data_IF_116604322173
#
_entry.id   IF_116604322173
#
_cell.length_a   1.000
_cell.length_b   1.000
_cell.length_c   1.000
_cell.angle_alpha   90.00
_cell.angle_beta   90.00
_cell.angle_gamma   90.00
#
_symmetry.space_group_name_H-M   'P 1'
#
loop_
_entity.id
_entity.type
_entity.pdbx_description
1 polymer ?
#
# COMPACT_ATOMS: atom_id res chain seq x y z
N UNK A 1 45.55 -25.61 8.38
CA UNK A 1 45.18 -24.65 8.68
C UNK A 1 43.97 -24.48 7.60
N UNK A 2 42.85 -24.74 8.47
CA UNK A 2 41.61 -24.54 8.18
C UNK A 2 40.74 -22.55 8.47
N UNK A 3 41.44 -22.02 6.80
CA UNK A 3 40.73 -20.63 7.05
C UNK A 3 39.53 -20.62 6.99
N UNK A 4 39.33 -19.74 8.47
CA UNK A 4 38.18 -19.50 9.16
C UNK A 4 37.20 -18.14 7.94
N UNK A 5 36.60 -18.71 6.94
CA UNK A 5 36.10 -17.74 5.78
C UNK A 5 35.37 -16.79 7.28
N UNK A 6 35.78 -15.65 6.73
CA UNK A 6 35.01 -14.69 7.26
C UNK A 6 33.27 -14.88 7.40
N UNK A 7 32.44 -14.90 7.90
CA UNK A 7 30.70 -14.57 7.55
C UNK A 7 30.34 -13.14 6.71
N UNK A 8 29.90 -13.73 5.81
CA UNK A 8 29.57 -12.67 4.28
C UNK A 8 28.53 -12.04 5.26
N UNK A 9 28.10 -10.59 5.68
CA UNK A 9 27.44 -9.85 6.14
C UNK A 9 26.47 -9.35 5.03
N UNK A 10 24.95 -9.79 5.28
CA UNK A 10 24.24 -8.75 4.09
C UNK A 10 23.48 -7.65 5.58
N UNK A 11 22.70 -7.01 5.01
CA UNK A 11 21.91 -5.92 5.49
C UNK A 11 20.35 -6.32 5.42
N UNK A 12 19.47 -5.52 5.77
CA UNK A 12 17.69 -6.14 5.35
C UNK A 12 17.93 -5.59 4.32
N UNK A 13 18.08 -4.77 3.30
CA UNK A 13 17.85 -4.36 1.94
C UNK A 13 18.23 -5.60 1.35
N UNK A 14 19.47 -6.46 1.31
CA UNK A 14 20.12 -7.33 0.40
C UNK A 14 19.30 -8.83 0.73
N UNK A 15 18.89 -9.09 2.19
CA UNK A 15 18.24 -10.16 2.69
C UNK A 15 16.72 -10.31 1.79
N UNK A 16 16.37 -8.79 2.28
CA UNK A 16 14.68 -8.59 1.43
C UNK A 16 14.38 -8.81 -0.05
N UNK A 17 15.94 -8.82 -0.70
CA UNK A 17 15.95 -8.88 -2.30
C UNK A 17 15.68 -10.46 -2.30
N UNK A 18 16.64 -10.74 -2.03
CA UNK A 18 17.22 -12.44 -1.89
C UNK A 18 15.47 -13.38 -1.64
N UNK A 19 14.67 -12.81 -0.61
CA UNK A 19 13.80 -13.89 0.38
C UNK A 19 12.21 -12.70 -0.43
N UNK A 20 12.33 -12.37 -1.02
CA UNK A 20 11.11 -11.44 -1.80
C UNK A 20 10.22 -11.10 -0.86
N UNK A 21 10.93 -10.12 0.68
CA UNK A 21 10.55 -9.78 1.22
C UNK A 21 10.47 -7.89 0.95
N UNK A 22 9.84 -7.26 2.32
CA UNK A 22 10.54 -5.67 2.57
C UNK A 22 11.45 -5.44 3.48
N UNK A 23 12.76 -4.68 3.01
CA UNK A 23 13.32 -4.17 4.44
C UNK A 23 13.16 -3.97 5.62
N UNK A 24 11.63 -3.37 5.81
CA UNK A 24 11.35 -3.15 6.65
C UNK A 24 10.24 -4.51 7.37
N UNK A 25 10.15 -5.46 6.85
CA UNK A 25 9.78 -7.06 6.79
C UNK A 25 10.79 -8.01 7.59
N UNK A 26 11.92 -7.65 7.31
CA UNK A 26 13.54 -7.99 7.53
C UNK A 26 13.98 -7.38 9.11
N UNK A 27 13.73 -6.31 9.13
CA UNK A 27 13.57 -5.61 10.66
C UNK A 27 12.74 -6.01 11.84
N UNK A 28 11.30 -6.12 10.97
CA UNK A 28 10.58 -6.90 11.98
C UNK A 28 10.65 -8.06 12.43
N UNK A 29 10.85 -9.01 11.79
CA UNK A 29 11.12 -10.40 12.13
C UNK A 29 11.84 -10.30 13.47
N UNK A 30 13.29 -9.37 12.99
CA UNK A 30 14.68 -9.30 13.96
C UNK A 30 13.69 -8.93 15.53
N UNK A 31 12.87 -7.68 15.29
CA UNK A 31 12.10 -6.74 16.31
C UNK A 31 11.70 -7.78 17.14
N UNK A 32 10.68 -8.12 16.70
CA UNK A 32 9.30 -9.39 16.85
C UNK A 32 10.04 -10.56 17.60
N UNK A 33 11.51 -10.95 17.53
CA UNK A 33 11.84 -11.93 17.73
C UNK A 33 11.44 -13.42 16.73
N UNK A 34 10.86 -13.44 15.27
CA UNK A 34 10.22 -14.18 15.51
C UNK A 34 10.66 -15.32 14.98
N UNK A 35 10.16 -16.36 15.50
CA UNK A 35 10.69 -17.92 15.45
C UNK A 35 10.23 -18.79 13.70
N UNK A 36 11.18 -19.42 13.30
CA UNK A 36 10.94 -20.37 12.28
C UNK A 36 9.69 -21.88 12.65
N UNK A 37 9.77 -22.71 11.69
CA UNK A 37 8.50 -23.43 11.93
C UNK A 37 9.48 -24.47 12.81
N UNK A 38 10.83 -24.33 12.70
CA UNK A 38 11.90 -25.16 13.87
C UNK A 38 12.04 -24.65 15.26
N UNK A 39 11.27 -23.37 15.80
CA UNK A 39 10.86 -23.00 16.96
C UNK A 39 12.45 -22.04 17.21
N UNK A 40 13.65 -21.83 16.16
CA UNK A 40 14.48 -21.11 16.21
C UNK A 40 14.07 -19.64 15.85
N UNK A 41 14.65 -18.57 16.85
CA UNK A 41 14.03 -16.93 16.65
C UNK A 41 15.22 -16.52 15.19
N UNK A 42 14.82 -15.43 14.87
CA UNK A 42 15.50 -14.54 13.89
C UNK A 42 17.14 -14.93 14.52
N UNK A 43 17.89 -14.81 13.47
CA UNK A 43 19.77 -14.62 13.93
C UNK A 43 19.75 -13.36 14.45
N UNK A 44 20.93 -13.02 15.21
CA UNK A 44 21.22 -11.93 16.21
C UNK A 44 22.07 -11.25 14.94
N UNK A 45 22.10 -9.36 15.03
CA UNK A 45 22.64 -8.79 14.20
C UNK A 45 24.21 -9.32 14.61
N UNK A 46 24.98 -9.17 13.70
CA UNK A 46 26.49 -9.81 13.94
C UNK A 46 27.37 -8.69 13.56
N UNK A 47 27.07 -7.68 13.13
CA UNK A 47 27.54 -6.16 13.05
C UNK A 47 26.67 -4.76 12.91
N UNK A 48 27.12 -3.84 12.64
CA UNK A 48 26.32 -2.60 12.39
C UNK A 48 27.33 -1.59 11.47
N UNK A 49 26.83 -1.38 9.86
CA UNK A 49 27.06 -0.63 8.99
C UNK A 49 26.47 0.54 9.51
N UNK A 50 26.80 1.84 10.14
CA UNK A 50 26.29 3.39 10.68
C UNK A 50 24.95 2.82 11.30
N UNK A 51 24.15 2.94 10.80
CA UNK A 51 22.69 2.70 11.25
C UNK A 51 22.60 1.51 10.63
N UNK A 52 22.74 0.76 9.86
CA UNK A 52 22.26 -0.42 9.15
C UNK A 52 22.44 -1.83 10.03
N UNK A 53 21.42 -2.15 10.56
CA UNK A 53 21.86 -3.93 10.81
C UNK A 53 22.63 -4.82 9.73
N UNK A 54 23.68 -5.97 10.15
CA UNK A 54 23.91 -6.63 9.27
C UNK A 54 24.09 -7.70 10.22
N UNK A 55 23.75 -8.47 9.45
CA UNK A 55 23.00 -10.51 9.73
C UNK A 55 24.14 -11.21 8.82
N UNK A 56 24.51 -12.47 9.65
CA UNK A 56 24.99 -13.42 9.01
C UNK A 56 24.55 -13.95 7.93
N UNK A 57 24.85 -13.96 6.54
CA UNK A 57 24.12 -14.39 5.66
C UNK A 57 23.68 -16.03 5.25
N UNK A 58 24.58 -16.57 6.20
CA UNK A 58 24.55 -18.01 6.14
C UNK A 58 23.11 -18.30 7.22
N UNK A 59 23.48 -17.66 8.42
CA UNK A 59 22.51 -17.83 9.57
C UNK A 59 20.96 -17.48 8.61
N UNK A 60 21.17 -16.52 8.24
CA UNK A 60 19.34 -16.06 7.62
C UNK A 60 19.22 -16.88 6.85
N UNK A 61 19.78 -17.30 5.77
CA UNK A 61 19.57 -17.76 4.64
C UNK A 61 18.75 -19.38 5.23
N UNK A 62 19.53 -19.80 6.27
CA UNK A 62 18.99 -21.06 7.12
C UNK A 62 17.67 -21.03 7.46
N UNK A 63 17.73 -19.75 8.78
CA UNK A 63 16.28 -19.65 9.09
C UNK A 63 15.30 -19.18 8.29
N UNK A 64 15.68 -19.07 7.11
CA UNK A 64 14.14 -18.99 5.96
C UNK A 64 14.10 -20.34 5.27
N UNK A 65 15.58 -20.84 5.08
CA UNK A 65 14.85 -22.26 4.57
C UNK A 65 14.44 -23.01 5.44
N UNK A 66 14.09 -22.86 6.69
CA UNK A 66 13.40 -23.83 7.53
C UNK A 66 12.00 -23.06 8.35
N UNK A 67 11.96 -21.45 7.26
CA UNK A 67 10.67 -20.84 7.73
C UNK A 67 9.26 -21.37 6.64
N UNK A 68 8.50 -22.13 6.96
CA UNK A 68 7.46 -22.13 6.46
C UNK A 68 7.03 -20.53 6.31
N UNK A 69 6.31 -20.38 4.59
CA UNK A 69 5.84 -19.40 4.28
C UNK A 69 4.56 -19.06 4.95
N UNK A 70 4.36 -18.02 5.87
CA UNK A 70 3.38 -17.60 6.21
C UNK A 70 2.11 -17.64 5.69
N UNK A 71 1.72 -19.22 5.19
CA UNK A 71 0.22 -19.49 5.13
C UNK A 71 -0.59 -18.38 5.17
N UNK A 72 -0.70 -17.34 4.67
CA UNK A 72 -1.82 -16.65 5.15
C UNK A 72 -3.23 -17.62 5.10
N UNK A 73 -3.73 -18.12 6.13
CA UNK A 73 -4.95 -19.13 6.44
C UNK A 73 -5.79 -18.85 4.66
N UNK A 74 -5.75 -19.98 4.54
CA UNK A 74 -6.75 -20.36 2.90
C UNK A 74 -8.32 -20.23 3.72
N UNK A 75 -9.13 -18.34 3.24
CA UNK A 75 -10.20 -18.49 3.80
C UNK A 75 -10.97 -20.17 3.41
N UNK A 76 -11.49 -20.72 3.93
CA UNK A 76 -12.91 -22.10 3.58
C UNK A 76 -13.68 -21.21 3.79
N UNK A 77 -14.82 -20.92 2.59
CA UNK A 77 -16.14 -20.60 2.32
C UNK A 77 -17.00 -21.49 3.47
N UNK A 78 -18.02 -20.58 4.29
CA UNK A 78 -18.97 -21.77 4.59
C UNK A 78 -19.26 -22.15 3.47
N UNK A 79 -19.90 -23.81 4.14
CA UNK A 79 -20.67 -24.93 3.47
C UNK A 79 -21.96 -24.15 2.92
N UNK A 80 -22.51 -23.68 1.44
CA UNK A 80 -23.77 -23.17 0.99
C UNK A 80 -24.24 -24.37 -0.38
N UNK A 81 -25.41 -24.43 -0.86
CA UNK A 81 -25.65 -24.85 -1.56
C UNK A 81 -24.83 -24.47 -2.94
N UNK A 82 -23.87 -24.62 -4.17
CA UNK A 82 -24.12 -24.23 -5.24
C UNK A 82 -25.03 -23.18 -6.02
N UNK A 83 -26.26 -23.75 -6.07
CA UNK A 83 -26.64 -22.75 -6.72
C UNK A 83 -27.66 -22.14 -5.91
N UNK A 84 -26.76 -21.40 -4.75
CA UNK A 84 -27.77 -20.43 -3.65
C UNK A 84 -26.81 -19.08 -4.92
N UNK A 85 -27.97 -17.91 -4.64
CA UNK A 85 -27.72 -16.87 -5.34
C UNK A 85 -27.32 -15.52 -4.10
N UNK A 86 -25.72 -14.83 -3.99
CA UNK A 86 -25.19 -14.22 -3.14
C UNK A 86 -25.54 -12.58 -3.87
N UNK A 87 -25.87 -11.89 -3.28
CA UNK A 87 -25.56 -10.40 -3.51
C UNK A 87 -23.85 -9.50 -3.77
N UNK A 88 -23.52 -8.89 -3.87
CA UNK A 88 -22.26 -8.53 -3.83
C UNK A 88 -21.84 -8.10 -2.23
N UNK A 89 -22.16 -8.14 -1.34
CA UNK A 89 -21.78 -7.86 -0.15
C UNK A 89 -22.09 -9.56 0.80
N UNK A 90 -23.14 -10.46 0.61
CA UNK A 90 -22.60 -11.65 0.81
C UNK A 90 -21.81 -12.56 -0.03
N UNK A 91 -21.68 -12.29 -1.29
CA UNK A 91 -20.74 -12.91 -2.06
C UNK A 91 -18.65 -12.47 -1.44
N UNK A 92 -18.89 -11.16 -1.08
CA UNK A 92 -17.53 -10.53 -0.48
C UNK A 92 -16.94 -10.87 1.08
N UNK A 93 -18.73 -11.29 2.04
CA UNK A 93 -18.20 -11.88 3.07
C UNK A 93 -17.87 -13.75 3.02
N UNK A 94 -18.36 -14.44 1.84
CA UNK A 94 -18.84 -15.48 1.41
C UNK A 94 -17.15 -16.17 0.80
N UNK A 95 -16.26 -15.47 0.24
CA UNK A 95 -15.42 -14.87 -0.42
C UNK A 95 -13.96 -14.48 1.18
N UNK A 96 -14.10 -14.39 2.26
CA UNK A 96 -13.51 -13.79 3.52
C UNK A 96 -12.97 -13.02 3.16
N UNK A 97 -13.56 -11.99 2.58
CA UNK A 97 -13.27 -10.43 3.01
C UNK A 97 -13.44 -9.55 3.57
N UNK A 98 -12.71 -8.59 4.69
CA UNK A 98 -13.02 -7.89 5.39
C UNK A 98 -14.12 -6.60 5.29
N UNK A 99 -14.16 -6.70 3.94
CA UNK A 99 -14.76 -5.38 3.40
C UNK A 99 -15.75 -5.21 2.82
N UNK A 100 -17.27 -5.66 2.89
CA UNK A 100 -18.70 -6.65 2.62
C UNK A 100 -18.71 -5.89 1.23
N UNK A 101 -18.10 -3.86 0.65
CA UNK A 101 -18.04 -4.22 -0.64
C UNK A 101 -17.15 -4.25 -1.63
N UNK A 102 -16.18 -5.08 -1.45
CA UNK A 102 -14.97 -5.83 -1.95
C UNK A 102 -15.16 -5.80 -3.81
N UNK A 103 -16.58 -7.13 -3.53
CA UNK A 103 -16.88 -7.50 -5.04
C UNK A 103 -17.51 -6.73 -6.06
N UNK A 104 -18.48 -5.32 -5.00
CA UNK A 104 -18.69 -4.11 -5.87
C UNK A 104 -17.41 -3.30 -6.47
N UNK A 105 -16.45 -3.25 -5.68
CA UNK A 105 -15.56 -2.77 -5.59
C UNK A 105 -15.04 -3.05 -7.65
N UNK A 106 -14.76 -4.69 -7.20
CA UNK A 106 -13.66 -5.55 -8.22
C UNK A 106 -14.68 -5.13 -9.48
N UNK A 107 -15.80 -5.45 -9.49
CA UNK A 107 -16.84 -5.03 -10.83
C UNK A 107 -16.89 -3.95 -11.12
N UNK A 108 -16.81 -2.95 -10.31
CA UNK A 108 -16.74 -1.35 -11.14
C UNK A 108 -14.94 -1.06 -11.76
N UNK A 109 -14.39 -1.17 -10.07
CA UNK A 109 -13.37 -1.32 -10.83
C UNK A 109 -12.06 -1.59 -11.73
N UNK A 110 -12.23 -3.02 -11.82
CA UNK A 110 -11.32 -4.27 -12.33
C UNK A 110 -12.45 -5.14 -13.60
N UNK A 111 -12.77 -4.13 -14.58
CA UNK A 111 -13.47 -4.64 -15.25
C UNK A 111 -13.11 -6.29 -16.04
N UNK A 112 -13.48 -7.37 -16.35
CA UNK A 112 -12.91 -8.49 -16.48
C UNK A 112 -12.07 -9.83 -15.23
N UNK A 113 -11.69 -8.61 -14.28
CA UNK A 113 -10.83 -9.28 -13.27
C UNK A 113 -12.12 -10.64 -12.06
N UNK A 114 -13.69 -9.66 -11.93
CA UNK A 114 -14.26 -10.66 -11.07
C UNK A 114 -15.31 -11.63 -12.37
N UNK A 115 -16.11 -12.39 -11.84
CA UNK A 115 -16.70 -12.77 -13.05
C UNK A 115 -18.01 -12.38 -12.72
N UNK A 116 -18.54 -12.33 -14.18
CA UNK A 116 -19.94 -11.43 -14.48
C UNK A 116 -21.01 -12.15 -13.32
N UNK A 117 -21.89 -11.50 -12.63
CA UNK A 117 -23.39 -12.19 -12.39
C UNK A 117 -23.64 -12.74 -13.23
N UNK A 118 -24.56 -14.06 -12.10
CA UNK A 118 -25.69 -14.83 -13.26
C UNK A 118 -26.37 -14.52 -13.42
N UNK A 119 -27.23 -13.61 -11.98
CA UNK A 119 -28.83 -13.14 -12.37
C UNK A 119 -28.34 -11.39 -12.28
N UNK A 120 -29.23 -10.48 -12.84
CA UNK A 120 -29.43 -8.96 -12.76
C UNK A 120 -30.41 -8.74 -12.54
N UNK A 121 -30.97 -8.52 -11.37
CA UNK A 121 -32.32 -8.20 -11.45
C UNK A 121 -32.26 -6.48 -11.82
N UNK A 122 -32.82 -6.05 -12.26
CA UNK A 122 -33.69 -4.75 -12.44
C UNK A 122 -34.60 -4.36 -11.36
N UNK A 123 -34.54 -3.25 -10.27
CA UNK A 123 -34.92 -2.82 -8.97
C UNK A 123 -35.44 -1.40 -9.85
N UNK A 124 -35.80 -1.01 -8.61
CA UNK A 124 -36.25 0.57 -8.09
C UNK A 124 -37.62 1.31 -9.25
N UNK A 125 -37.28 2.09 -9.38
CA UNK A 125 -38.89 2.83 -9.69
C UNK A 125 -38.16 3.30 -11.74
N UNK A 126 -38.47 3.67 -12.18
CA UNK A 126 -38.80 4.34 -13.65
C UNK A 126 -37.79 5.53 -13.34
N UNK A 127 -37.92 6.63 -12.27
CA UNK A 127 -37.10 7.76 -12.29
C UNK A 127 -35.95 7.22 -11.33
N UNK A 128 -35.76 5.96 -10.30
CA UNK A 128 -34.66 5.59 -9.97
C UNK A 128 -34.66 4.08 -10.14
N UNK A 129 -34.17 3.36 -11.47
CA UNK A 129 -33.56 2.50 -11.65
C UNK A 129 -32.08 2.31 -10.75
N UNK A 130 -32.15 0.99 -10.34
CA UNK A 130 -30.89 0.22 -9.77
C UNK A 130 -30.98 -1.26 -9.66
N UNK A 131 -29.44 -1.62 -10.11
CA UNK A 131 -29.29 -2.82 -10.37
C UNK A 131 -28.77 -4.21 -9.01
N UNK A 132 -29.68 -5.26 -9.14
CA UNK A 132 -28.39 -5.96 -7.92
C UNK A 132 -28.34 -7.12 -8.44
N UNK A 133 -27.09 -7.34 -8.47
CA UNK A 133 -26.04 -8.03 -9.02
C UNK A 133 -26.35 -9.19 -8.31
N UNK A 134 -26.08 -10.52 -8.39
CA UNK A 134 -25.83 -11.86 -7.90
C UNK A 134 -25.34 -12.97 -8.37
N UNK A 135 -24.51 -13.66 -8.02
CA UNK A 135 -23.77 -15.06 -8.34
C UNK A 135 -24.07 -16.32 -7.59
N UNK A 136 -24.02 -17.07 -8.52
CA UNK A 136 -23.94 -18.43 -7.66
C UNK A 136 -22.72 -18.78 -7.08
N UNK A 137 -23.13 -19.72 -5.75
CA UNK A 137 -22.33 -19.92 -4.70
C UNK A 137 -20.73 -20.13 -6.37
N UNK A 138 -21.60 -21.54 -6.66
CA UNK A 138 -20.88 -22.19 -7.79
C UNK A 138 -19.31 -21.42 -8.49
N UNK A 139 -20.53 -20.34 -9.19
CA UNK A 139 -19.17 -19.23 -10.12
C UNK A 139 -18.61 -18.30 -8.83
N UNK A 140 -18.89 -18.20 -7.35
CA UNK A 140 -17.14 -18.19 -6.57
C UNK A 140 -16.23 -18.92 -6.48
N UNK A 141 -17.14 -20.13 -5.97
CA UNK A 141 -16.05 -21.40 -5.97
C UNK A 141 -14.97 -21.54 -7.02
N UNK A 142 -15.39 -21.59 -8.39
CA UNK A 142 -14.89 -21.96 -9.18
C UNK A 142 -13.73 -20.77 -9.68
N UNK A 143 -14.55 -18.93 -9.97
CA UNK A 143 -13.21 -18.35 -9.57
C UNK A 143 -12.00 -18.17 -8.34
N UNK A 144 -12.65 -18.72 -7.30
CA UNK A 144 -11.66 -18.90 -6.17
C UNK A 144 -10.66 -19.94 -6.21
N UNK A 145 -10.88 -20.95 -6.50
CA UNK A 145 -9.88 -21.79 -7.48
C UNK A 145 -9.07 -21.76 -8.83
N UNK A 146 -9.30 -20.66 -9.51
CA UNK A 146 -8.82 -20.39 -10.42
C UNK A 146 -8.29 -18.22 -10.33
N UNK A 147 -8.42 -18.29 -8.92
CA UNK A 147 -8.40 -16.58 -8.72
C UNK A 147 -6.86 -15.91 -9.16
N UNK A 148 -7.14 -15.20 -9.76
CA UNK A 148 -5.59 -14.75 -10.55
C UNK A 148 -5.19 -14.15 -9.62
N UNK A 149 -4.62 -14.25 -8.43
CA UNK A 149 -3.25 -13.73 -7.59
C UNK A 149 -4.43 -13.04 -6.18
N UNK A 150 -3.80 -12.48 -5.00
CA UNK A 150 -5.05 -11.49 -4.66
C UNK A 150 -4.46 -10.40 -5.30
N UNK A 151 -5.79 -9.73 -5.12
CA UNK A 151 -5.72 -8.12 -5.74
C UNK A 151 -4.80 -7.34 -4.96
N UNK A 152 -3.53 -7.57 -5.20
CA UNK A 152 -2.42 -6.60 -5.53
C UNK A 152 -1.33 -6.91 -6.80
N UNK A 153 -1.57 -6.11 -7.65
CA UNK A 153 -0.82 -5.93 -8.57
C UNK A 153 1.00 -5.97 -8.03
N UNK A 154 1.22 -6.80 -8.84
CA UNK A 154 2.78 -6.60 -9.64
C UNK A 154 2.55 -4.93 -10.28
N UNK A 155 2.93 -4.22 -9.90
CA UNK A 155 3.34 -3.42 -10.99
C UNK A 155 2.04 -2.23 -11.30
N UNK A 156 0.90 -2.61 -10.40
CA UNK A 156 -0.09 -1.10 -10.97
C UNK A 156 0.54 0.29 -10.42
N UNK A 157 1.40 1.02 -11.05
CA UNK A 157 1.85 2.25 -11.33
C UNK A 157 0.27 2.97 -10.89
N UNK A 158 0.38 3.04 -10.10
CA UNK A 158 -1.01 4.51 -9.35
C UNK A 158 0.02 5.51 -9.85
N UNK A 159 -0.30 5.72 -11.10
CA UNK A 159 0.15 7.52 -11.43
C UNK A 159 -0.06 8.30 -10.60
N UNK A 160 0.27 9.36 -10.00
CA UNK A 160 -0.30 10.04 -9.07
C UNK A 160 -1.25 11.15 -9.70
N UNK A 161 -2.21 11.11 -9.46
CA UNK A 161 -2.90 12.60 -10.01
C UNK A 161 -2.29 13.83 -10.51
N UNK A 162 -2.25 14.09 -11.72
CA UNK A 162 -1.33 15.73 -11.74
C UNK A 162 -1.65 16.46 -11.01
N UNK A 163 -0.33 17.18 -10.62
CA UNK A 163 -0.25 18.52 -10.06
C UNK A 163 -1.39 19.51 -10.83
N UNK A 164 -2.43 20.00 -10.45
CA UNK A 164 -2.81 21.61 -10.89
C UNK A 164 -2.09 22.37 -11.65
N UNK A 165 -2.58 23.33 -12.41
CA UNK A 165 -1.96 24.20 -13.06
C UNK A 165 -2.51 25.78 -11.63
N UNK A 166 -1.17 26.14 -11.52
CA UNK A 166 -1.49 27.25 -10.51
C UNK A 166 -0.51 28.05 -11.08
N UNK A 167 -1.32 29.52 -11.46
CA UNK A 167 -0.39 30.72 -11.56
C UNK A 167 0.77 31.17 -11.01
N UNK A 168 1.64 31.83 -11.41
CA UNK A 168 2.35 32.85 -10.13
C UNK A 168 2.03 33.78 -9.85
N UNK A 169 1.16 34.86 -10.42
CA UNK A 169 1.03 36.11 -10.18
C UNK A 169 -0.44 35.97 -9.66
N UNK A 170 -1.19 34.57 -9.17
CA UNK A 170 -1.96 35.34 -8.52
C UNK A 170 -1.90 36.07 -6.96
N UNK A 171 -2.92 36.09 -6.23
CA UNK A 171 -2.62 36.90 -4.88
C UNK A 171 -1.96 36.20 -3.71
N UNK A 172 -1.33 37.02 -3.45
CA UNK A 172 -0.38 36.99 -2.52
C UNK A 172 -0.59 36.37 -1.21
N UNK A 173 -1.34 36.67 -0.85
CA UNK A 173 -2.67 36.28 0.38
C UNK A 173 -3.09 35.52 0.92
N UNK A 174 -3.22 34.69 -0.56
CA UNK A 174 -4.06 33.51 -0.97
C UNK A 174 -3.47 32.50 -0.04
N UNK A 175 -4.07 31.75 0.53
CA UNK A 175 -4.56 30.17 1.37
C UNK A 175 -4.27 28.76 0.64
N UNK A 176 -3.24 28.55 -0.02
CA UNK A 176 -2.96 27.48 -0.66
C UNK A 176 -2.63 25.92 0.03
N UNK A 177 -3.12 24.84 -0.94
CA UNK A 177 -2.94 24.09 0.05
C UNK A 177 -1.68 23.16 -0.29
N UNK A 178 -1.47 21.89 0.06
CA UNK A 178 -0.92 20.93 -0.30
C UNK A 178 -0.17 21.05 -1.75
N UNK A 179 -1.42 20.13 -2.17
CA UNK A 179 -1.23 20.52 -4.12
C UNK A 179 -1.18 21.74 -4.58
N UNK A 180 -1.23 23.04 -4.56
CA UNK A 180 -1.60 23.69 -4.66
C UNK A 180 0.07 24.04 -4.85
N UNK A 181 1.04 24.17 -3.32
CA UNK A 181 1.90 24.32 -2.58
C UNK A 181 3.33 23.62 -3.54
N UNK A 182 2.79 22.58 -4.31
CA UNK A 182 4.15 20.93 -4.80
C UNK A 182 4.15 21.51 -6.16
N UNK A 183 2.59 22.16 -6.79
CA UNK A 183 2.99 22.62 -7.74
C UNK A 183 3.64 23.81 -8.48
N UNK A 184 3.59 24.54 -7.43
CA UNK A 184 4.47 26.05 -7.38
C UNK A 184 5.82 25.66 -7.27
N UNK A 185 5.88 24.75 -6.20
CA UNK A 185 7.27 24.66 -6.03
C UNK A 185 7.93 23.35 -7.10
N UNK A 186 7.34 23.60 -8.59
CA UNK A 186 8.01 22.28 -9.39
C UNK A 186 7.98 20.90 -8.49
N UNK A 187 7.21 20.28 -7.46
CA UNK A 187 7.45 18.86 -7.16
C UNK A 187 6.76 18.11 -8.39
N UNK A 188 6.97 16.86 -8.36
CA UNK A 188 6.21 15.76 -8.79
C UNK A 188 5.12 15.46 -8.95
N UNK A 189 4.55 15.48 -7.73
CA UNK A 189 3.69 14.94 -6.72
C UNK A 189 3.63 15.65 -5.49
N UNK A 190 2.24 15.29 -5.18
CA UNK A 190 2.15 15.87 -3.18
C UNK A 190 2.52 15.35 -2.02
N UNK A 191 2.61 14.03 -2.91
CA UNK A 191 3.55 12.48 -1.74
C UNK A 191 5.06 13.62 -2.08
N UNK A 192 5.47 13.57 -3.24
CA UNK A 192 7.45 14.46 -3.36
C UNK A 192 7.36 15.45 -2.13
N UNK A 193 6.26 16.39 -2.33
CA UNK A 193 6.01 17.74 -1.27
C UNK A 193 6.06 17.52 -0.03
N UNK A 194 4.99 16.47 -0.04
CA UNK A 194 4.71 15.91 1.93
C UNK A 194 6.38 15.48 2.51
N UNK A 195 6.67 14.72 1.87
CA UNK A 195 7.94 13.49 1.99
C UNK A 195 9.29 15.10 2.35
N UNK A 196 9.64 15.91 1.42
CA UNK A 196 10.38 17.07 1.23
C UNK A 196 10.13 17.96 2.23
N UNK A 197 8.98 17.82 2.95
CA UNK A 197 8.68 19.20 3.89
C UNK A 197 8.86 18.02 5.45
N UNK A 198 8.38 16.45 5.43
CA UNK A 198 8.43 15.34 6.51
C UNK A 198 10.25 15.67 6.87
N UNK A 199 11.13 15.76 5.92
CA UNK A 199 12.79 16.06 5.87
C UNK A 199 13.05 16.83 6.29
N UNK A 200 12.47 18.15 6.70
CA UNK A 200 12.74 19.76 6.82
C UNK A 200 13.46 20.31 5.53
N UNK A 201 13.25 19.87 4.60
CA UNK A 201 13.82 20.88 3.62
C UNK A 201 13.10 21.51 2.91
N UNK A 202 12.14 22.21 3.30
CA UNK A 202 10.85 23.02 3.32
C UNK A 202 10.83 23.99 4.59
N UNK A 203 11.75 24.75 5.39
CA UNK A 203 12.24 25.22 6.50
C UNK A 203 11.13 26.69 6.38
N UNK A 204 10.85 27.12 5.39
CA UNK A 204 9.58 28.38 5.43
C UNK A 204 8.15 27.99 5.49
N UNK A 205 8.36 26.26 5.07
CA UNK A 205 6.78 26.01 5.00
C UNK A 205 6.45 24.78 6.42
N UNK A 206 7.13 24.48 6.94
CA UNK A 206 7.30 24.11 8.41
C UNK A 206 5.88 24.35 8.98
N UNK A 207 6.05 25.84 9.48
CA UNK A 207 4.78 26.11 10.19
C UNK A 207 3.54 26.85 8.83
N UNK A 208 2.50 25.90 9.05
CA UNK A 208 1.50 26.34 8.60
C UNK A 208 0.65 28.19 8.57
N UNK A 209 0.36 28.66 7.72
CA UNK A 209 -0.27 29.91 7.85
C UNK A 209 -1.64 29.45 8.46
N UNK A 210 -2.24 28.57 8.00
CA UNK A 210 -3.80 28.70 8.63
C UNK A 210 -3.98 26.99 8.75
N UNK A 211 -5.24 26.37 9.27
CA UNK A 211 -5.29 25.39 8.94
C UNK A 211 -7.00 25.15 8.65
N UNK A 212 -7.36 24.30 7.71
CA UNK A 212 -8.50 24.24 7.63
C UNK A 212 -9.95 24.50 8.26
N UNK A 213 -11.10 24.44 8.64
CA UNK A 213 -12.05 24.94 9.40
C UNK A 213 -12.05 23.07 9.68
N UNK A 214 -12.01 22.18 9.79
CA UNK A 214 -11.87 20.55 10.40
C UNK A 214 -10.60 20.69 10.73
N UNK A 215 -9.83 21.42 10.54
CA UNK A 215 -8.43 21.14 11.46
C UNK A 215 -7.19 20.53 10.63
N UNK A 216 -7.86 19.51 9.29
CA UNK A 216 -7.07 18.84 9.56
C UNK A 216 -6.20 18.87 8.26
N UNK A 217 -6.10 20.24 7.59
CA UNK A 217 -5.00 20.36 6.34
C UNK A 217 -3.99 21.87 6.18
N UNK A 218 -3.27 21.58 5.79
CA UNK A 218 -1.82 22.76 6.11
C UNK A 218 -2.48 23.67 5.07
N UNK A 219 -2.54 25.17 5.27
CA UNK A 219 -2.32 25.89 4.44
C UNK A 219 -1.04 27.18 4.61
N UNK A 220 -0.64 27.25 3.47
CA UNK A 220 0.23 28.59 3.45
C UNK A 220 -0.22 29.70 2.50
N UNK A 221 0.39 30.71 2.71
CA UNK A 221 -0.01 32.11 1.96
C UNK A 221 0.84 32.12 0.17
N UNK A 222 0.88 32.22 -0.35
CA UNK A 222 1.45 32.00 -1.99
C UNK A 222 2.85 32.89 -1.89
N UNK A 223 2.67 34.13 -0.79
CA UNK A 223 4.01 34.73 -1.22
C UNK A 223 4.97 33.60 -0.30
N UNK A 224 4.77 33.12 0.89
CA UNK A 224 5.62 32.28 1.43
C UNK A 224 6.49 30.71 1.01
N UNK A 225 5.35 30.87 -0.23
CA UNK A 225 5.87 29.49 -1.26
C UNK A 225 6.07 29.98 -2.11
N UNK A 226 6.69 30.85 -2.98
CA UNK A 226 7.48 32.03 -3.55
C UNK A 226 8.65 32.30 -3.09
N UNK A 227 8.53 32.39 -1.74
CA UNK A 227 10.02 32.55 -1.11
C UNK A 227 11.05 31.56 -0.86
N UNK A 228 10.33 30.25 -0.72
CA UNK A 228 10.83 28.80 -0.15
C UNK A 228 11.16 28.38 -1.77
N UNK A 229 10.09 28.70 -3.20
CA UNK A 229 10.86 28.80 -4.17
C UNK A 229 12.12 29.36 -4.48
N UNK A 230 12.16 30.36 -4.54
CA UNK A 230 13.28 31.48 -4.42
C UNK A 230 14.66 31.00 -3.84
N UNK A 231 14.35 30.52 -2.66
CA UNK A 231 15.68 29.85 -1.69
C UNK A 231 16.29 28.49 -2.73
N UNK A 232 15.34 27.69 -3.26
CA UNK A 232 15.50 26.54 -3.63
C UNK A 232 16.54 26.72 -5.03
N UNK A 233 16.22 28.18 -5.64
CA UNK A 233 16.95 28.10 -6.95
C UNK A 233 18.44 28.84 -6.78
N UNK A 234 19.04 29.13 -5.56
CA UNK A 234 20.25 29.80 -5.27
C UNK A 234 21.26 28.63 -4.53
#
# INVERSE_FOLDING_TARGET
MTSRREPRLADAAEIAAEQGLTPARISGLYTERAENAAGVPFPEVADMRGRARLWDHAKVTEWFANRQPARLRKHTPPARDPQDLLNAAEASRFLGYKNPNQVTTFVRDHPGYFPAPDVVEELGTAENPYRRQQWRVQTLLDWMATRPGRGKHAGAQRTAPALPDVPVDGDPDELLGATQAAALLKFKSVNSFSSSLSQGNLPLLETPDALTENGGRRRWTRRRILEQAAQRTK
#
